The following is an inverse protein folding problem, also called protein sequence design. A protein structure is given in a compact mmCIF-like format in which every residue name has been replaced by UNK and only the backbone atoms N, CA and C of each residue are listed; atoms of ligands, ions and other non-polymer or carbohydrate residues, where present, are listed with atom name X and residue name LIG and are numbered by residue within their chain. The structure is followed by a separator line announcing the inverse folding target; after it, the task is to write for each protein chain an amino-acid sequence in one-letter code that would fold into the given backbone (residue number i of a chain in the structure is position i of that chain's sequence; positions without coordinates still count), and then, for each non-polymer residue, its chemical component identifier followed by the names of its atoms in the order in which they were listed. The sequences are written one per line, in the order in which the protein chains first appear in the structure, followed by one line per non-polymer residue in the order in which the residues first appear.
data_IF_948062662822
#
_entry.id   IF_948062662822
#
_cell.length_a   1.000
_cell.length_b   1.000
_cell.length_c   1.000
_cell.angle_alpha   90.00
_cell.angle_beta   90.00
_cell.angle_gamma   90.00
#
_symmetry.space_group_name_H-M   'P 1'
#
loop_
_entity.id
_entity.type
_entity.pdbx_description
1 polymer ?
#
# COMPACT_ATOMS: atom_id res chain seq x y z
N UNK A 1 -67.14 -45.35 -5.44
CA UNK A 1 -66.09 -44.93 -6.06
C UNK A 1 -64.64 -45.23 -5.37
N UNK A 2 -63.97 -46.08 -6.11
CA UNK A 2 -62.94 -46.63 -4.96
C UNK A 2 -61.85 -45.92 -6.22
N UNK A 3 -60.85 -45.37 -5.29
CA UNK A 3 -60.03 -44.68 -6.23
C UNK A 3 -58.45 -45.46 -6.08
N UNK A 4 -58.11 -46.25 -6.97
CA UNK A 4 -57.02 -46.89 -7.70
C UNK A 4 -55.79 -46.18 -7.09
N UNK A 5 -54.70 -46.72 -6.05
CA UNK A 5 -54.02 -45.67 -5.90
C UNK A 5 -52.63 -46.67 -7.00
N UNK A 6 -52.23 -45.77 -8.09
CA UNK A 6 -51.38 -46.17 -8.72
C UNK A 6 -49.97 -46.20 -7.69
N UNK A 7 -49.04 -47.31 -7.88
CA UNK A 7 -47.61 -47.76 -7.06
C UNK A 7 -46.63 -47.00 -7.76
N UNK A 8 -45.87 -45.71 -7.69
CA UNK A 8 -44.68 -45.20 -8.24
C UNK A 8 -43.50 -45.99 -7.46
N UNK A 9 -43.06 -46.53 -8.70
CA UNK A 9 -41.56 -46.72 -8.50
C UNK A 9 -40.32 -46.23 -8.53
N UNK A 10 -40.12 -46.52 -7.67
CA UNK A 10 -38.56 -45.42 -7.64
C UNK A 10 -37.61 -45.65 -8.06
N UNK A 11 -37.47 -44.44 -9.42
CA UNK A 11 -36.33 -44.88 -10.01
C UNK A 11 -35.05 -44.41 -9.26
N UNK A 12 -34.25 -45.66 -9.16
CA UNK A 12 -32.89 -45.19 -8.45
C UNK A 12 -32.18 -44.17 -9.31
N UNK A 13 -31.77 -43.08 -8.22
CA UNK A 13 -30.77 -42.63 -8.57
C UNK A 13 -29.69 -42.84 -8.52
N UNK A 14 -28.93 -43.07 -9.78
CA UNK A 14 -27.46 -43.31 -9.53
C UNK A 14 -27.08 -41.85 -8.99
N UNK A 15 -26.63 -41.24 -8.04
CA UNK A 15 -25.81 -40.64 -7.17
C UNK A 15 -24.22 -40.65 -8.00
N UNK A 16 -24.10 -39.87 -9.23
CA UNK A 16 -23.00 -39.42 -9.87
C UNK A 16 -22.43 -38.46 -8.83
N UNK A 17 -21.47 -38.80 -7.96
CA UNK A 17 -20.37 -38.23 -7.02
C UNK A 17 -19.87 -36.93 -7.82
N UNK A 18 -20.20 -35.90 -7.16
CA UNK A 18 -20.34 -34.63 -8.21
C UNK A 18 -18.68 -34.12 -8.05
N UNK A 19 -17.66 -34.61 -9.14
CA UNK A 19 -16.53 -34.80 -9.70
C UNK A 19 -15.45 -33.21 -8.21
N UNK A 20 -14.59 -33.00 -7.54
CA UNK A 20 -14.35 -32.61 -6.27
C UNK A 20 -14.26 -30.98 -7.13
N UNK A 21 -13.77 -31.19 -8.45
CA UNK A 21 -13.55 -29.71 -9.14
C UNK A 21 -14.83 -29.01 -9.13
N UNK A 22 -15.84 -29.17 -8.89
CA UNK A 22 -17.15 -28.62 -8.83
C UNK A 22 -17.46 -27.74 -7.87
N UNK A 23 -17.22 -29.05 -6.67
CA UNK A 23 -17.33 -28.31 -5.63
C UNK A 23 -16.57 -27.28 -5.11
N UNK A 24 -14.73 -26.96 -5.97
CA UNK A 24 -13.94 -26.35 -5.84
C UNK A 24 -14.24 -24.82 -6.47
N UNK A 25 -14.98 -24.98 -7.36
CA UNK A 25 -15.50 -23.63 -8.67
C UNK A 25 -16.45 -23.14 -7.62
N UNK A 26 -17.34 -24.28 -7.08
CA UNK A 26 -18.87 -23.12 -6.69
C UNK A 26 -18.31 -22.45 -4.86
N UNK A 27 -16.97 -23.18 -4.27
CA UNK A 27 -16.26 -22.40 -3.50
C UNK A 27 -15.85 -20.79 -3.57
N UNK A 28 -14.77 -21.00 -5.00
CA UNK A 28 -14.38 -20.33 -5.67
C UNK A 28 -15.49 -19.03 -6.39
N UNK A 29 -16.53 -19.58 -6.72
CA UNK A 29 -17.57 -18.32 -7.18
C UNK A 29 -18.50 -18.09 -5.92
N UNK A 30 -18.16 -18.67 -4.97
CA UNK A 30 -19.17 -17.96 -3.57
C UNK A 30 -18.06 -17.07 -3.02
N UNK A 31 -16.91 -17.46 -2.49
CA UNK A 31 -15.83 -16.88 -1.83
C UNK A 31 -15.98 -15.67 -3.05
N UNK A 32 -15.74 -15.40 -4.39
CA UNK A 32 -15.83 -14.11 -5.29
C UNK A 32 -17.50 -13.13 -5.25
N UNK A 33 -18.34 -13.97 -5.17
CA UNK A 33 -19.75 -13.21 -4.82
C UNK A 33 -19.07 -12.73 -3.14
N UNK A 34 -19.16 -13.62 -2.03
CA UNK A 34 -18.75 -12.99 -0.94
C UNK A 34 -18.17 -11.76 -0.85
N UNK A 35 -17.11 -11.33 -2.20
CA UNK A 35 -15.62 -10.71 -1.83
C UNK A 35 -16.11 -9.23 -3.34
N UNK A 36 -17.17 -9.52 -3.47
CA UNK A 36 -18.11 -8.38 -4.41
C UNK A 36 -18.58 -7.45 -3.16
N UNK A 37 -18.17 -6.33 -3.09
CA UNK A 37 -18.45 -5.75 -1.95
C UNK A 37 -19.46 -4.49 -2.49
N UNK A 38 -19.83 -5.08 -3.50
CA UNK A 38 -21.11 -4.58 -4.72
C UNK A 38 -22.53 -5.09 -3.97
N UNK A 39 -22.70 -5.90 -3.71
CA UNK A 39 -23.99 -6.80 -3.00
C UNK A 39 -24.33 -6.01 -1.36
N UNK A 40 -23.93 -4.71 -0.84
CA UNK A 40 -24.90 -4.33 0.02
C UNK A 40 -25.36 -3.02 -0.65
N UNK A 41 -26.58 -3.28 -0.88
CA UNK A 41 -27.31 -3.08 -1.82
C UNK A 41 -27.98 -1.43 -0.86
N UNK A 42 -27.79 -1.52 0.25
CA UNK A 42 -27.94 -0.63 1.44
C UNK A 42 -26.90 0.55 1.59
N UNK A 43 -25.71 0.16 1.91
CA UNK A 43 -24.21 0.76 1.62
C UNK A 43 -24.41 1.75 0.59
N UNK A 44 -24.46 1.21 -0.66
CA UNK A 44 -24.25 1.78 -2.08
C UNK A 44 -25.69 2.59 -2.50
N UNK A 45 -26.89 2.65 -1.95
CA UNK A 45 -27.78 3.64 -1.78
C UNK A 45 -27.80 4.40 -1.01
N UNK A 46 -26.90 5.01 0.03
CA UNK A 46 -26.62 5.83 1.33
C UNK A 46 -25.40 6.31 0.72
N UNK A 47 -24.75 5.92 0.10
CA UNK A 47 -23.66 6.59 -0.85
C UNK A 47 -23.61 7.22 -1.79
N UNK A 48 -24.58 6.83 -2.40
CA UNK A 48 -24.77 7.59 -3.99
C UNK A 48 -26.10 8.67 -3.27
N UNK A 49 -26.51 8.52 -2.55
CA UNK A 49 -27.64 9.51 -1.97
C UNK A 49 -26.74 10.59 -0.95
N UNK A 50 -25.86 10.30 -0.27
CA UNK A 50 -24.77 11.06 0.51
C UNK A 50 -23.85 11.52 -1.05
N UNK A 51 -23.12 11.28 -1.72
CA UNK A 51 -22.65 12.32 -3.06
C UNK A 51 -23.65 13.02 -3.42
N UNK A 52 -25.08 12.21 -4.02
CA UNK A 52 -25.74 13.77 -4.47
C UNK A 52 -26.36 14.62 -3.40
N UNK A 53 -26.59 14.62 -2.25
CA UNK A 53 -26.87 15.37 -1.55
C UNK A 53 -25.54 16.18 -1.19
N UNK A 54 -24.44 15.72 -1.88
CA UNK A 54 -22.89 16.53 -1.72
C UNK A 54 -22.89 17.40 -2.91
N UNK A 55 -23.55 16.63 -3.49
CA UNK A 55 -23.46 17.06 -5.10
C UNK A 55 -24.16 18.70 -5.18
N UNK A 56 -25.81 18.18 -4.50
CA UNK A 56 -26.52 19.28 -4.33
C UNK A 56 -25.99 20.24 -2.86
N UNK A 57 -25.61 20.15 -2.34
CA UNK A 57 -24.94 20.84 -1.32
C UNK A 57 -23.40 21.92 -1.75
N UNK A 58 -22.85 21.08 -2.03
CA UNK A 58 -21.50 21.78 -3.29
C UNK A 58 -20.80 21.74 -4.78
N UNK A 59 -21.16 22.94 -5.08
CA UNK A 59 -20.89 22.78 -6.15
C UNK A 59 -19.18 21.83 -6.64
N UNK A 60 -19.55 21.20 -8.36
CA UNK A 60 -19.20 20.06 -8.47
C UNK A 60 -17.77 21.00 -9.30
N UNK A 61 -17.99 22.54 -9.10
CA UNK A 61 -16.79 23.11 -9.49
C UNK A 61 -15.75 23.01 -8.08
N UNK A 62 -16.05 22.79 -7.09
CA UNK A 62 -15.46 22.91 -5.71
C UNK A 62 -14.65 21.68 -5.31
N UNK A 63 -15.49 20.55 -6.13
CA UNK A 63 -14.85 19.46 -5.96
C UNK A 63 -14.02 18.76 -6.99
N UNK A 64 -14.41 19.56 -8.17
CA UNK A 64 -13.31 19.72 -9.19
C UNK A 64 -11.98 20.31 -9.18
N UNK A 65 -11.81 21.47 -8.59
CA UNK A 65 -11.02 22.13 -7.65
C UNK A 65 -10.31 21.28 -7.30
N UNK A 66 -10.71 21.11 -6.00
CA UNK A 66 -10.09 19.86 -4.27
C UNK A 66 -9.41 18.66 -5.34
N UNK A 67 -10.00 18.44 -5.91
CA UNK A 67 -9.12 16.98 -6.95
C UNK A 67 -7.81 17.27 -7.42
N UNK A 68 -7.87 18.75 -8.55
CA UNK A 68 -6.88 19.19 -9.04
C UNK A 68 -5.77 19.69 -8.41
N UNK A 69 -6.41 20.43 -7.01
CA UNK A 69 -5.35 21.25 -6.08
C UNK A 69 -4.84 20.36 -5.62
N UNK A 70 -5.24 19.32 -5.06
CA UNK A 70 -5.11 18.28 -3.60
C UNK A 70 -3.40 17.65 -4.02
N UNK A 71 -3.53 16.96 -5.68
CA UNK A 71 -2.17 16.64 -5.42
C UNK A 71 -1.00 17.45 -6.18
N UNK A 72 -1.26 18.97 -6.09
CA UNK A 72 -0.31 19.85 -6.52
C UNK A 72 0.06 20.27 -5.23
N UNK A 73 0.37 20.55 -4.16
CA UNK A 73 1.31 20.71 -2.93
C UNK A 73 2.24 19.32 -3.00
N UNK A 74 1.33 18.13 -3.23
CA UNK A 74 2.55 16.41 -3.42
C UNK A 74 3.19 16.58 -4.89
N UNK A 75 2.67 16.84 -5.66
CA UNK A 75 3.51 17.02 -7.05
C UNK A 75 4.64 17.89 -6.91
N UNK A 76 4.33 19.67 -6.01
CA UNK A 76 5.29 20.52 -6.23
C UNK A 76 6.46 20.10 -5.28
N UNK A 77 6.08 19.35 -3.58
CA UNK A 77 6.92 18.74 -2.85
C UNK A 77 7.68 17.58 -3.29
N UNK A 78 7.28 17.22 -4.16
CA UNK A 78 7.77 15.64 -4.98
C UNK A 78 9.19 16.60 -6.44
N UNK A 79 8.74 17.13 -6.99
CA UNK A 79 9.44 18.10 -7.70
C UNK A 79 10.27 19.36 -6.87
N UNK A 80 10.33 19.89 -5.53
CA UNK A 80 11.36 20.30 -4.78
C UNK A 80 12.56 19.65 -4.44
N UNK A 81 11.57 17.93 -4.09
CA UNK A 81 12.58 16.92 -4.02
C UNK A 81 13.31 16.63 -4.73
N UNK A 82 12.87 16.29 -6.51
CA UNK A 82 13.36 15.90 -7.44
C UNK A 82 14.61 17.25 -7.90
N UNK A 83 14.56 18.22 -7.73
CA UNK A 83 15.09 19.13 -7.80
C UNK A 83 16.37 19.77 -7.27
N UNK A 84 16.53 19.06 -6.36
CA UNK A 84 17.82 18.73 -5.68
C UNK A 84 19.01 18.05 -6.72
N UNK A 85 19.59 18.41 -6.90
CA UNK A 85 20.38 17.48 -7.89
C UNK A 85 20.99 16.24 -7.40
N UNK A 86 21.14 15.09 -7.70
CA UNK A 86 21.68 13.86 -7.09
C UNK A 86 23.09 14.15 -7.50
N UNK A 87 24.20 14.11 -7.01
CA UNK A 87 25.41 14.18 -7.02
C UNK A 87 25.61 12.66 -7.42
N UNK A 88 26.75 11.98 -7.90
CA UNK A 88 26.69 10.67 -8.75
C UNK A 88 27.38 10.10 -7.30
N UNK A 89 26.01 9.10 -6.94
CA UNK A 89 26.33 7.93 -5.92
C UNK A 89 27.90 7.16 -5.61
N UNK A 90 28.20 7.11 -6.82
CA UNK A 90 29.98 7.07 -6.55
C UNK A 90 30.76 7.89 -5.68
N UNK A 91 30.51 8.81 -5.12
CA UNK A 91 31.04 9.70 -4.24
C UNK A 91 30.69 9.20 -2.77
N UNK A 92 30.43 8.70 -2.49
CA UNK A 92 29.82 7.73 -1.42
C UNK A 92 28.73 8.95 -0.66
N UNK A 93 28.14 8.09 0.53
CA UNK A 93 27.23 8.68 1.51
C UNK A 93 27.39 9.89 2.04
N UNK A 94 28.78 10.45 2.38
CA UNK A 94 28.71 11.69 3.04
C UNK A 94 28.91 12.72 1.47
N UNK A 95 29.18 12.64 0.51
CA UNK A 95 28.97 13.27 -0.44
C UNK A 95 27.65 13.85 -1.02
N UNK A 96 26.12 12.89 -0.80
CA UNK A 96 25.07 12.93 -1.05
C UNK A 96 24.08 13.25 0.00
N UNK A 97 24.55 14.70 0.59
CA UNK A 97 23.32 14.89 1.49
C UNK A 97 22.25 15.39 1.30
N UNK A 98 21.81 16.16 -0.40
CA UNK A 98 20.72 16.20 -0.92
C UNK A 98 20.07 15.09 -0.51
N UNK A 99 20.41 13.41 -0.83
CA UNK A 99 19.66 12.46 -0.13
C UNK A 99 19.03 11.59 0.38
N UNK A 100 20.05 12.52 1.88
CA UNK A 100 19.39 12.09 3.19
C UNK A 100 18.38 13.55 3.27
N UNK A 101 18.39 14.74 3.09
CA UNK A 101 17.21 15.51 3.24
C UNK A 101 16.14 15.15 2.81
N UNK A 102 15.98 14.69 1.03
CA UNK A 102 14.85 14.12 0.65
C UNK A 102 14.18 12.49 1.44
N UNK A 103 15.25 11.91 1.55
CA UNK A 103 14.68 10.79 2.37
C UNK A 103 14.04 11.21 3.81
N UNK A 104 14.53 12.00 4.55
CA UNK A 104 13.80 12.84 6.03
C UNK A 104 12.38 13.20 5.38
N UNK A 105 12.38 14.28 4.74
CA UNK A 105 11.16 14.71 4.94
C UNK A 105 10.00 13.66 3.78
N UNK A 106 10.36 12.64 2.77
CA UNK A 106 9.62 11.59 2.66
C UNK A 106 9.15 10.89 3.47
N UNK A 107 9.99 10.28 4.70
CA UNK A 107 9.89 9.77 5.86
C UNK A 107 8.96 10.25 6.79
N UNK A 108 9.64 11.78 7.03
CA UNK A 108 8.06 12.61 7.47
C UNK A 108 7.05 12.61 7.96
N UNK A 109 6.90 12.97 6.24
CA UNK A 109 5.49 13.19 5.33
C UNK A 109 4.40 12.03 5.49
N UNK A 110 5.58 10.68 5.14
CA UNK A 110 4.95 9.13 5.53
C UNK A 110 4.38 9.46 7.14
N UNK A 111 5.74 9.17 7.83
CA UNK A 111 5.00 9.14 9.44
C UNK A 111 3.97 10.11 9.97
N UNK A 112 3.61 11.20 9.51
CA UNK A 112 2.96 12.49 9.89
C UNK A 112 1.45 11.50 9.24
N UNK A 113 1.56 11.09 7.69
CA UNK A 113 0.14 10.04 7.95
C UNK A 113 -0.12 9.03 8.13
N UNK A 114 0.50 8.11 8.30
CA UNK A 114 0.27 7.22 9.57
C UNK A 114 -0.13 7.27 11.01
N UNK A 115 0.84 8.49 11.31
CA UNK A 115 -0.01 8.91 13.07
C UNK A 115 -1.06 9.36 12.94
N UNK A 116 -1.27 10.36 11.66
CA UNK A 116 -2.51 11.03 11.69
C UNK A 116 -3.98 10.02 11.05
N UNK A 117 -3.56 8.93 10.74
CA UNK A 117 -4.71 7.74 10.49
C UNK A 117 -4.83 6.94 11.57
N UNK A 118 -3.45 6.64 12.33
CA UNK A 118 -3.83 6.03 13.94
C UNK A 118 -4.67 6.73 14.91
N UNK A 119 -4.20 8.25 14.78
CA UNK A 119 -4.95 9.12 15.79
C UNK A 119 -6.81 9.43 15.36
N UNK A 120 -7.19 9.23 14.26
CA UNK A 120 -8.53 9.68 13.80
C UNK A 120 -8.81 8.01 13.56
N UNK A 121 -8.50 6.38 14.09
CA UNK A 121 -9.51 5.62 14.13
C UNK A 121 -9.36 5.32 15.17
N UNK A 122 -8.26 5.28 16.44
CA UNK A 122 -8.14 4.77 17.32
C UNK A 122 -8.67 5.42 18.69
N UNK A 123 -8.66 6.90 19.17
CA UNK A 123 -8.73 7.82 19.93
C UNK A 123 -8.50 9.16 19.44
N UNK A 124 -9.78 9.79 18.94
CA UNK A 124 -9.59 10.88 18.19
C UNK A 124 -8.93 12.00 19.63
N UNK A 125 -9.61 11.79 20.94
CA UNK A 125 -8.61 12.49 21.97
C UNK A 125 -7.68 12.00 22.52
N UNK A 126 -6.90 11.37 22.43
CA UNK A 126 -5.92 10.61 23.55
C UNK A 126 -4.16 11.34 22.38
N UNK A 127 -4.15 11.83 21.02
CA UNK A 127 -3.14 11.90 20.64
C UNK A 127 -3.49 13.33 19.70
N UNK A 128 -2.69 14.46 20.57
CA UNK A 128 -2.19 16.11 20.11
C UNK A 128 -2.14 16.37 19.28
N UNK A 129 -2.25 17.27 18.23
CA UNK A 129 -1.88 17.01 16.91
C UNK A 129 0.08 17.39 16.88
N UNK A 130 0.67 18.39 17.98
CA UNK A 130 1.68 18.47 18.57
C UNK A 130 2.16 16.73 18.76
N UNK A 131 1.65 16.05 19.29
CA UNK A 131 2.07 14.87 19.84
C UNK A 131 2.41 13.88 18.41
N UNK A 132 1.28 14.04 17.69
CA UNK A 132 1.20 13.44 16.03
C UNK A 132 2.55 14.19 15.14
N UNK A 133 3.04 15.31 15.32
CA UNK A 133 4.04 15.64 15.06
C UNK A 133 5.52 15.16 15.45
N UNK A 134 5.81 15.24 16.98
CA UNK A 134 6.57 14.30 17.85
C UNK A 134 6.78 13.44 17.41
N UNK A 135 5.95 12.31 17.21
CA UNK A 135 6.21 11.20 17.04
C UNK A 135 6.24 10.63 15.39
N UNK A 136 5.87 11.72 14.62
CA UNK A 136 6.32 11.67 13.23
C UNK A 136 8.16 12.42 12.88
N UNK A 137 8.39 13.16 13.51
CA UNK A 137 9.68 14.02 13.78
C UNK A 137 10.35 12.98 14.24
N UNK A 138 10.66 12.21 15.48
CA UNK A 138 11.26 11.41 15.86
C UNK A 138 11.54 10.02 15.15
N UNK A 139 9.79 9.35 14.54
CA UNK A 139 10.34 8.04 13.50
C UNK A 139 11.33 8.49 12.41
N UNK A 140 11.54 9.85 11.89
CA UNK A 140 12.32 10.40 10.71
C UNK A 140 13.35 9.98 10.83
N UNK A 141 14.07 10.80 12.08
CA UNK A 141 15.12 11.16 12.62
C UNK A 141 15.86 9.62 12.61
N UNK A 142 15.02 9.08 13.54
CA UNK A 142 15.36 7.41 13.93
C UNK A 142 16.00 6.77 12.38
N UNK A 143 14.87 6.74 11.55
CA UNK A 143 15.11 6.49 10.40
C UNK A 143 15.88 6.22 9.34
N UNK A 144 16.63 7.69 9.52
CA UNK A 144 17.40 8.50 8.62
C UNK A 144 18.62 8.19 9.35
N UNK A 145 18.63 8.18 11.16
CA UNK A 145 19.92 8.20 11.69
C UNK A 145 20.64 6.51 11.26
N UNK A 146 19.22 5.47 11.11
CA UNK A 146 19.80 3.91 10.95
C UNK A 146 20.01 3.88 9.18
N UNK A 147 19.62 4.89 8.50
CA UNK A 147 19.92 4.69 7.27
C UNK A 147 21.60 4.94 6.84
N UNK A 148 22.24 5.82 7.77
CA UNK A 148 23.24 6.58 7.40
C UNK A 148 23.93 5.51 8.34
N UNK A 149 23.31 4.76 9.34
CA UNK A 149 24.57 4.03 10.26
C UNK A 149 24.42 2.66 8.80
N UNK A 150 23.72 2.13 8.26
CA UNK A 150 23.89 1.27 7.61
C UNK A 150 24.79 1.52 6.41
N UNK A 151 24.27 2.94 5.65
CA UNK A 151 25.23 2.97 4.81
C UNK A 151 26.61 3.24 5.24
N UNK A 152 26.79 3.75 6.15
CA UNK A 152 28.58 3.83 6.99
C UNK A 152 29.05 2.17 7.38
N UNK A 153 28.32 1.41 7.46
CA UNK A 153 28.84 0.02 7.82
C UNK A 153 28.80 -0.87 6.08
N UNK A 154 27.59 -0.23 5.40
CA UNK A 154 28.20 -1.31 4.13
C UNK A 154 28.49 0.01 2.65
N UNK A 155 29.04 -1.02 1.94
CA UNK A 155 29.42 -0.75 0.55
C UNK A 155 28.58 0.29 -0.19
N UNK A 156 28.62 1.56 0.18
CA UNK A 156 27.87 2.38 -0.97
C UNK A 156 27.42 2.25 -2.12
N UNK A 157 25.87 1.97 -3.50
CA UNK A 157 24.73 2.26 -2.36
C UNK A 157 23.83 1.19 -2.22
N UNK A 158 23.55 1.18 -0.93
CA UNK A 158 22.62 0.10 -0.49
C UNK A 158 21.34 -0.70 -1.38
N UNK A 159 21.87 -1.81 -1.59
CA UNK A 159 20.98 -2.25 -2.55
C UNK A 159 19.55 -2.55 -2.29
N UNK A 160 19.12 -2.24 -3.26
CA UNK A 160 17.20 -2.29 -2.72
C UNK A 160 16.70 -1.38 -1.28
N UNK A 161 17.54 -0.30 -1.01
CA UNK A 161 17.20 0.72 -0.43
C UNK A 161 15.41 1.05 -0.09
N UNK A 162 14.92 1.06 -1.50
CA UNK A 162 13.45 1.51 -0.81
C UNK A 162 12.17 -0.02 -0.33
N UNK A 163 13.25 -0.59 -0.61
CA UNK A 163 12.80 -2.07 -0.07
C UNK A 163 12.92 -2.07 1.36
N UNK A 164 14.18 -2.41 1.95
CA UNK A 164 14.48 -2.56 3.21
C UNK A 164 14.52 -1.57 4.10
N UNK A 165 13.81 -0.24 3.64
CA UNK A 165 13.78 0.94 4.53
C UNK A 165 11.96 0.91 5.06
N UNK A 166 11.39 -0.01 4.81
CA UNK A 166 10.12 -0.56 4.97
C UNK A 166 9.65 -0.98 6.43
N UNK A 167 10.61 -1.54 6.45
CA UNK A 167 10.27 -2.79 7.87
C UNK A 167 11.02 -1.53 9.51
N UNK A 168 11.89 -0.80 9.13
CA UNK A 168 12.53 -0.06 9.95
C UNK A 168 11.31 1.09 10.13
N UNK A 169 11.08 1.75 8.76
CA UNK A 169 9.75 2.69 9.06
C UNK A 169 9.32 2.09 10.12
N UNK A 170 7.95 1.51 9.46
CA UNK A 170 6.99 0.97 10.71
C UNK A 170 6.86 0.66 11.81
N UNK A 171 8.43 -0.16 12.02
CA UNK A 171 8.88 -0.65 13.50
C UNK A 171 9.19 1.04 14.37
N UNK A 172 9.94 1.79 14.04
CA UNK A 172 9.68 3.10 14.66
C UNK A 172 8.67 3.79 14.77
N UNK A 173 7.83 4.25 13.72
CA UNK A 173 6.17 4.50 14.06
C UNK A 173 5.66 3.87 15.00
N UNK A 174 5.15 2.44 14.77
CA UNK A 174 4.83 1.30 15.94
C UNK A 174 5.61 1.82 17.16
N UNK A 175 6.95 1.89 17.55
CA UNK A 175 7.54 1.88 18.64
C UNK A 175 7.36 3.25 19.70
N UNK A 176 7.16 4.29 18.84
CA UNK A 176 6.91 5.96 19.25
C UNK A 176 6.10 5.62 19.24
N UNK A 177 4.86 5.23 18.81
CA UNK A 177 3.62 5.38 19.04
C UNK A 177 3.09 4.49 20.04
N UNK A 178 3.64 3.58 20.45
CA UNK A 178 3.73 2.78 21.62
C UNK A 178 4.21 3.11 22.85
N UNK A 179 5.32 3.88 22.78
CA UNK A 179 5.92 4.85 23.68
C UNK A 179 5.13 5.78 24.38
N UNK A 180 4.45 6.70 23.12
CA UNK A 180 3.19 7.51 23.75
C UNK A 180 2.19 7.29 23.94
N UNK A 181 1.30 6.89 23.54
CA UNK A 181 -0.11 6.29 23.80
C UNK A 181 -0.06 5.00 24.49
N UNK A 182 0.78 3.78 24.37
CA UNK A 182 0.73 2.93 25.23
C UNK A 182 0.33 1.70 23.86
N UNK A 183 1.14 0.40 24.46
CA UNK A 183 0.74 -0.82 23.55
C UNK A 183 -0.48 -1.59 23.37
N UNK A 184 -1.30 -1.24 24.62
CA UNK A 184 -2.80 -2.42 24.26
C UNK A 184 -3.54 -1.66 23.95
N UNK A 185 -3.48 -0.13 23.21
CA UNK A 185 -4.37 0.31 22.20
C UNK A 185 -3.85 0.20 20.87
N UNK A 186 -2.55 0.18 20.54
CA UNK A 186 -2.13 -0.45 18.78
C UNK A 186 -2.00 -1.72 18.43
N UNK A 187 -2.05 -2.56 19.75
CA UNK A 187 -2.37 -4.61 19.51
C UNK A 187 -4.04 -5.03 19.17
N UNK A 188 -4.47 -3.60 19.56
CA UNK A 188 -5.98 -4.12 19.49
C UNK A 188 -6.60 -3.62 18.52
N UNK A 189 -5.80 -2.71 17.66
CA UNK A 189 -6.68 -2.22 16.54
C UNK A 189 -6.47 -3.29 15.13
N UNK A 190 -7.53 -3.34 14.51
CA UNK A 190 -8.01 -3.82 13.03
C UNK A 190 -7.72 -3.07 12.07
N UNK A 191 -7.64 -2.02 12.09
CA UNK A 191 -6.94 -1.14 11.26
C UNK A 191 -5.63 -0.74 11.09
N UNK A 192 -4.52 -0.89 12.12
CA UNK A 192 -3.12 -0.86 11.97
C UNK A 192 -2.91 -2.17 11.33
N UNK A 193 -3.53 -2.94 11.81
CA UNK A 193 -3.13 -4.41 11.22
C UNK A 193 -3.61 -4.36 9.33
N UNK A 194 -4.59 -3.95 8.96
CA UNK A 194 -4.54 -3.73 7.38
C UNK A 194 -3.91 -2.53 6.79
N UNK A 195 -3.66 -1.44 7.19
CA UNK A 195 -2.59 -1.23 6.95
C UNK A 195 -1.21 -1.31 6.65
N UNK A 196 -0.05 -2.26 7.66
CA UNK A 196 0.69 -2.59 7.56
C UNK A 196 0.48 -3.71 6.13
N UNK A 197 -0.33 -4.38 6.48
CA UNK A 197 -1.06 -5.29 5.39
C UNK A 197 -1.28 -4.51 3.93
N UNK A 198 -1.14 -3.60 3.89
CA UNK A 198 -1.72 -2.84 2.87
C UNK A 198 -0.17 -2.12 2.43
N UNK A 199 0.62 -1.15 3.01
CA UNK A 199 1.73 -1.06 3.01
C UNK A 199 2.72 -2.23 2.38
N UNK A 200 2.81 -3.32 3.06
CA UNK A 200 3.40 -4.97 2.75
C UNK A 200 3.13 -4.94 1.36
N UNK A 201 1.33 -4.93 0.98
CA UNK A 201 1.11 -5.26 -0.37
C UNK A 201 1.65 -4.09 -1.42
N UNK A 202 1.79 -3.26 -1.01
CA UNK A 202 2.60 -2.07 -2.24
C UNK A 202 3.63 -2.42 -2.51
N UNK A 203 5.04 -2.29 -0.81
CA UNK A 203 5.89 -2.72 -1.67
C UNK A 203 6.34 -4.03 -2.02
N UNK A 204 5.46 -4.74 -1.65
CA UNK A 204 5.71 -6.36 -2.92
C UNK A 204 5.24 -6.19 -3.94
N UNK A 205 4.30 -5.21 -4.29
CA UNK A 205 3.95 -4.16 -5.89
C UNK A 205 5.22 -3.93 -6.19
N UNK A 206 5.86 -2.93 -5.47
CA UNK A 206 7.32 -2.46 -5.88
C UNK A 206 8.37 -3.17 -6.14
N UNK A 207 8.48 -4.04 -5.47
CA UNK A 207 9.93 -5.18 -5.46
C UNK A 207 9.75 -5.80 -7.01
N UNK A 208 8.40 -6.34 -7.28
CA UNK A 208 7.77 -6.38 -8.50
C UNK A 208 7.98 -5.87 -9.92
N UNK A 209 7.48 -4.73 -9.49
CA UNK A 209 7.73 -3.66 -10.91
C UNK A 209 9.37 -3.51 -11.06
N UNK A 210 10.35 -3.38 -9.69
CA UNK A 210 11.77 -3.21 -9.43
C UNK A 210 12.42 -4.62 -10.69
N UNK A 211 12.07 -5.89 -10.24
CA UNK A 211 11.95 -6.96 -11.10
C UNK A 211 11.89 -7.12 -12.52
N UNK A 212 10.84 -6.62 -13.03
CA UNK A 212 10.40 -6.62 -14.29
C UNK A 212 10.93 -6.03 -14.80
N UNK A 213 11.60 -4.37 -14.13
CA UNK A 213 11.82 -3.33 -14.81
C UNK A 213 13.46 -3.93 -15.33
N UNK A 214 13.90 -4.35 -14.07
CA UNK A 214 15.36 -4.75 -14.43
C UNK A 214 15.50 -6.18 -15.57
N UNK A 215 14.79 -7.02 -15.36
CA UNK A 215 14.70 -7.97 -16.30
C UNK A 215 14.61 -7.48 -17.62
N UNK A 216 13.69 -6.28 -18.05
CA UNK A 216 13.22 -5.66 -19.42
C UNK A 216 14.70 -5.21 -19.71
N UNK A 217 15.03 -4.62 -19.16
CA UNK A 217 16.35 -3.74 -19.39
C UNK A 217 17.34 -4.72 -19.70
N UNK A 218 17.82 -5.59 -18.98
CA UNK A 218 18.66 -6.80 -19.23
C UNK A 218 18.48 -7.76 -20.45
N UNK A 219 17.31 -8.23 -20.83
CA UNK A 219 17.07 -8.61 -22.32
C UNK A 219 17.13 -7.49 -23.16
N UNK A 220 16.85 -6.14 -23.33
CA UNK A 220 17.01 -4.89 -23.85
C UNK A 220 18.56 -4.93 -24.31
N UNK A 221 19.32 -5.21 -23.52
CA UNK A 221 20.95 -5.17 -23.90
C UNK A 221 21.07 -6.40 -24.37
N UNK A 222 20.66 -7.34 -23.98
CA UNK A 222 21.68 -8.89 -24.67
C UNK A 222 20.97 -8.69 -26.16
N UNK A 223 19.51 -8.26 -26.53
CA UNK A 223 19.05 -8.36 -27.61
C UNK A 223 20.06 -7.25 -28.95
N UNK A 224 20.34 -5.81 -28.35
CA UNK A 224 21.47 -5.26 -29.17
C UNK A 224 22.51 -5.56 -29.31
N UNK A 225 23.03 -6.60 -27.70
CA UNK A 225 24.49 -7.17 -28.28
C UNK A 225 24.61 -8.13 -29.29
N UNK A 226 23.55 -9.37 -29.44
CA UNK A 226 23.25 -9.93 -30.45
C UNK A 226 23.22 -9.66 -31.83
N UNK A 227 22.20 -8.36 -32.21
CA UNK A 227 22.14 -7.87 -32.97
C UNK A 227 23.84 -7.23 -33.95
N UNK A 228 24.51 -6.67 -32.81
CA UNK A 228 25.93 -6.06 -33.16
C UNK A 228 27.07 -7.33 -33.52
N UNK A 229 26.73 -8.45 -32.90
CA UNK A 229 27.51 -9.40 -33.06
C UNK A 229 27.47 -9.95 -34.36
N UNK A 230 25.80 -9.80 -34.75
CA UNK A 230 25.66 -10.51 -35.64
C UNK A 230 25.35 -9.79 -37.51
N UNK A 231 25.60 -8.51 -37.24
CA UNK A 231 26.03 -7.32 -37.95
C UNK A 231 27.79 -7.30 -38.67
N UNK A 232 28.31 -7.85 -37.65
CA UNK A 232 30.43 -7.95 -37.60
C UNK A 232 30.50 -9.61 -38.13
N UNK A 233 30.00 -10.26 -38.48
CA UNK A 233 30.13 -10.74 -39.48
C UNK A 233 29.30 -11.40 -40.53
#
# INVERSE_FOLDING_TARGET
MSFHRIKVQPVGIERHQPKKAGVFYHKLVQSWQHSQIGHRSQYSIERLLAFQDYHQRVSLSRAITVCIVTPIPAMLAALLVDCILLQPLSEGWKANYALWIRVFLDAFAVAMGLTIQVKEVIVTDAISHTGAAVIALGTAMAYISLAILVAALWRFPIPFFGVLSVVPMVFFVCFLTTVVVGPYLLISSPVLRQQIKSQLVIVGTQVLVAIIFRSSVRFSTASQLFSRLRSSL
#
